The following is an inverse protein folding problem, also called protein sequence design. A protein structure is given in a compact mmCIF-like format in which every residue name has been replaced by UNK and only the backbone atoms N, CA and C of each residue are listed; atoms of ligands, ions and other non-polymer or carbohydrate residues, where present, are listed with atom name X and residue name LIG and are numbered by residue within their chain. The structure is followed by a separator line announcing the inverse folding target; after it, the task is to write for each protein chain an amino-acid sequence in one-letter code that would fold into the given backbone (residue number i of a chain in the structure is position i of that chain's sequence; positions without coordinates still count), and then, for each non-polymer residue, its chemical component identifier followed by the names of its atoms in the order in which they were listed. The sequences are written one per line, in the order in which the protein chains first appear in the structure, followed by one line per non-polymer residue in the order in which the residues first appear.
data_IF_166813542152
#
_entry.id   IF_166813542152
#
_cell.length_a   1.000
_cell.length_b   1.000
_cell.length_c   1.000
_cell.angle_alpha   90.00
_cell.angle_beta   90.00
_cell.angle_gamma   90.00
#
_symmetry.space_group_name_H-M   'P 1'
#
loop_
_entity.id
_entity.type
_entity.pdbx_description
1 polymer ?
#
# COMPACT_ATOMS: atom_id res chain seq x y z
N UNK A 1 -1.72 -84.40 18.49
CA UNK A 1 -0.71 -83.36 17.81
C UNK A 1 -1.97 -82.24 17.30
N UNK A 2 -2.02 -81.31 18.27
CA UNK A 2 -3.09 -79.82 17.88
C UNK A 2 -1.90 -79.12 16.99
N UNK A 3 -2.92 -78.50 16.06
CA UNK A 3 -1.62 -76.83 15.62
C UNK A 3 -3.03 -75.64 16.09
N UNK A 4 -1.93 -75.13 16.71
CA UNK A 4 -2.16 -73.56 16.91
C UNK A 4 -2.18 -73.18 15.98
N UNK A 5 -3.47 -72.15 15.31
CA UNK A 5 -3.65 -71.19 14.31
C UNK A 5 -3.17 -69.93 14.99
N UNK A 6 -2.45 -69.24 14.79
CA UNK A 6 -2.00 -67.71 15.23
C UNK A 6 -2.80 -66.53 14.70
N UNK A 7 -3.32 -66.00 15.06
CA UNK A 7 -4.26 -64.65 14.67
C UNK A 7 -3.40 -63.44 14.83
N UNK A 8 -3.18 -62.99 13.77
CA UNK A 8 -2.32 -61.90 13.45
C UNK A 8 -3.63 -60.92 13.48
N UNK A 9 -3.53 -59.75 14.07
CA UNK A 9 -4.23 -58.77 14.64
C UNK A 9 -3.65 -57.51 13.69
N UNK A 10 -4.23 -57.43 12.88
CA UNK A 10 -3.96 -55.96 11.52
C UNK A 10 -4.41 -54.84 12.34
N UNK A 11 -3.30 -54.12 12.97
CA UNK A 11 -3.73 -52.64 13.62
C UNK A 11 -3.72 -51.95 12.76
N UNK A 12 -5.14 -51.46 12.00
CA UNK A 12 -5.05 -50.29 10.90
C UNK A 12 -4.94 -49.11 11.50
N UNK A 13 -3.45 -47.88 11.45
CA UNK A 13 -2.88 -46.91 11.68
C UNK A 13 -4.07 -46.47 10.84
N UNK A 14 -4.75 -45.59 11.36
CA UNK A 14 -6.02 -44.09 10.94
C UNK A 14 -5.11 -42.99 10.46
N UNK A 15 -4.29 -42.81 8.97
CA UNK A 15 -3.53 -41.40 9.00
C UNK A 15 -4.55 -40.28 9.37
N UNK A 16 -4.22 -39.87 10.01
CA UNK A 16 -4.90 -38.37 10.14
C UNK A 16 -4.10 -37.49 8.98
N UNK A 17 -5.55 -37.18 8.20
CA UNK A 17 -4.49 -35.86 7.34
C UNK A 17 -5.06 -34.76 7.83
N UNK A 18 -3.79 -34.20 8.39
CA UNK A 18 -3.43 -32.71 8.86
C UNK A 18 -4.00 -32.04 7.27
N UNK A 19 -4.76 -31.34 7.56
CA UNK A 19 -5.56 -30.43 6.28
C UNK A 19 -4.84 -29.20 6.54
N UNK A 20 -3.74 -29.48 5.66
CA UNK A 20 -2.29 -27.95 5.89
C UNK A 20 -3.92 -27.03 5.40
N UNK A 21 -3.84 -25.73 5.96
CA UNK A 21 -4.75 -24.81 5.71
C UNK A 21 -3.91 -23.92 4.94
N UNK A 22 -4.53 -23.73 3.93
CA UNK A 22 -3.94 -22.93 2.61
C UNK A 22 -3.34 -21.75 2.93
N UNK A 23 -1.90 -21.51 2.68
CA UNK A 23 -1.40 -20.35 3.07
C UNK A 23 -2.08 -19.27 2.67
N UNK A 24 -2.72 -18.26 2.73
CA UNK A 24 -3.13 -17.15 2.34
C UNK A 24 -2.54 -16.27 1.18
N UNK A 25 -2.83 -16.22 0.42
CA UNK A 25 -1.25 -15.61 -0.89
C UNK A 25 -1.48 -14.06 0.01
N UNK A 26 -0.03 -13.98 0.01
CA UNK A 26 0.01 -12.79 0.31
C UNK A 26 -0.18 -11.58 -0.79
N UNK A 27 -0.28 -11.97 -2.09
CA UNK A 27 -0.85 -10.83 -2.87
C UNK A 27 -2.24 -10.92 -2.60
N UNK A 28 -2.93 -11.55 -1.46
CA UNK A 28 -4.70 -11.55 -1.51
C UNK A 28 -5.02 -9.83 -0.49
N UNK A 29 -4.20 -9.62 -0.12
CA UNK A 29 -4.55 -8.00 0.77
C UNK A 29 -4.00 -7.03 0.09
N UNK A 30 -2.74 -6.81 -0.86
CA UNK A 30 -2.58 -5.72 -1.68
C UNK A 30 -4.26 -5.83 -2.99
N UNK A 31 -4.76 -6.95 -3.35
CA UNK A 31 -5.79 -7.14 -4.09
C UNK A 31 -7.31 -6.56 -3.42
N UNK A 32 -7.35 -7.08 -2.01
CA UNK A 32 -8.43 -6.22 -1.03
C UNK A 32 -8.29 -4.81 -1.21
N UNK A 33 -7.15 -4.28 -0.36
CA UNK A 33 -7.08 -3.24 -0.69
C UNK A 33 -7.59 -2.31 -1.91
N UNK A 34 -6.95 -2.68 -3.21
CA UNK A 34 -7.19 -2.10 -4.36
C UNK A 34 -8.74 -2.31 -4.73
N UNK A 35 -9.46 -3.27 -4.66
CA UNK A 35 -10.73 -3.94 -4.85
C UNK A 35 -12.03 -2.61 -4.46
N UNK A 36 -11.64 -2.63 -2.79
CA UNK A 36 -11.68 -1.76 -1.67
C UNK A 36 -12.12 -0.20 -2.07
N UNK A 37 -10.73 0.42 -2.13
CA UNK A 37 -10.55 2.00 -2.79
C UNK A 37 -10.41 1.99 -3.97
N UNK A 38 -11.23 1.45 -5.40
CA UNK A 38 -11.17 1.64 -6.52
C UNK A 38 -12.91 1.78 -6.18
N UNK A 39 -13.50 1.86 -5.60
CA UNK A 39 -14.95 3.02 -5.04
C UNK A 39 -14.60 4.15 -4.77
N UNK A 40 -14.97 5.51 -5.63
CA UNK A 40 -14.82 6.30 -5.19
C UNK A 40 -14.79 6.79 -3.48
N UNK A 41 -16.30 6.73 -3.02
CA UNK A 41 -17.00 6.76 -2.24
C UNK A 41 -15.98 5.89 -0.88
N UNK A 42 -15.80 4.60 -0.62
CA UNK A 42 -14.95 4.25 0.07
C UNK A 42 -13.38 4.76 0.22
N UNK A 43 -12.93 5.45 -1.08
CA UNK A 43 -11.76 5.86 -1.38
C UNK A 43 -12.12 7.00 -0.21
N UNK A 44 -13.33 8.30 -0.93
CA UNK A 44 -13.59 9.53 -0.25
C UNK A 44 -13.46 9.42 1.52
N UNK A 45 -14.08 8.41 1.76
CA UNK A 45 -14.63 8.18 3.23
C UNK A 45 -13.02 7.82 3.63
N UNK A 46 -12.57 7.02 3.41
CA UNK A 46 -10.75 6.94 3.91
C UNK A 46 -9.99 8.29 3.82
N UNK A 47 -9.74 8.78 2.76
CA UNK A 47 -9.32 10.31 2.65
C UNK A 47 -9.78 11.23 3.44
N UNK A 48 -11.45 11.22 3.90
CA UNK A 48 -11.47 12.35 4.72
C UNK A 48 -10.85 11.42 6.64
N UNK A 49 -11.25 9.95 6.75
CA UNK A 49 -10.76 9.53 7.95
C UNK A 49 -9.67 10.17 8.49
N UNK A 50 -8.61 10.17 7.18
CA UNK A 50 -7.28 9.97 6.98
C UNK A 50 -6.89 11.64 7.49
N UNK A 51 -7.48 12.73 6.93
CA UNK A 51 -7.20 13.96 6.63
C UNK A 51 -8.17 14.83 7.69
N UNK A 52 -8.78 14.42 7.96
CA UNK A 52 -9.67 15.34 8.98
C UNK A 52 -10.70 15.87 8.50
N UNK A 53 -11.29 15.46 7.23
CA UNK A 53 -12.11 16.60 6.37
C UNK A 53 -13.79 15.73 6.13
N UNK A 54 -14.71 16.58 5.46
CA UNK A 54 -15.95 15.69 5.53
C UNK A 54 -16.23 16.03 3.79
N UNK A 55 -15.35 16.03 3.15
CA UNK A 55 -15.95 15.65 1.38
C UNK A 55 -17.50 15.01 1.39
N UNK A 56 -18.67 15.31 0.65
CA UNK A 56 -19.43 14.53 0.60
C UNK A 56 -19.53 13.78 -1.23
N UNK A 57 -18.84 14.83 -1.72
CA UNK A 57 -18.94 14.83 -3.28
C UNK A 57 -17.65 13.78 -3.87
N UNK A 58 -18.07 12.22 -4.62
CA UNK A 58 -17.10 11.20 -4.53
C UNK A 58 -16.42 11.83 -5.86
N UNK A 59 -17.13 12.63 -6.46
CA UNK A 59 -16.54 12.97 -8.04
C UNK A 59 -15.11 14.25 -7.92
N UNK A 60 -15.34 14.36 -6.76
CA UNK A 60 -14.36 15.74 -5.95
C UNK A 60 -12.97 14.57 -6.23
N UNK A 61 -12.90 13.45 -6.31
CA UNK A 61 -11.79 12.21 -6.41
C UNK A 61 -11.56 11.89 -7.91
N UNK A 62 -10.48 12.42 -8.65
CA UNK A 62 -9.71 12.22 -10.12
C UNK A 62 -8.63 10.98 -9.54
N UNK A 63 -9.50 9.50 -9.52
CA UNK A 63 -8.46 8.45 -9.92
C UNK A 63 -7.41 8.01 -11.07
N UNK A 64 -5.68 8.53 -10.54
CA UNK A 64 -5.20 8.40 -11.56
C UNK A 64 -4.27 7.27 -11.86
N UNK A 65 -4.60 6.42 -10.70
CA UNK A 65 -3.80 4.94 -10.69
C UNK A 65 -3.31 4.38 -11.93
N UNK A 66 -1.96 4.07 -12.00
CA UNK A 66 -0.95 3.82 -13.18
C UNK A 66 -1.42 2.30 -13.56
N UNK A 67 -2.45 1.93 -14.52
CA UNK A 67 -3.26 0.60 -14.39
C UNK A 67 -1.76 0.23 -15.63
N UNK A 68 -1.35 0.49 -16.11
CA UNK A 68 0.07 0.51 -17.34
C UNK A 68 1.42 0.50 -17.08
N UNK A 69 1.86 1.17 -15.95
CA UNK A 69 3.30 1.89 -15.37
C UNK A 69 4.23 0.57 -15.16
N UNK A 70 4.33 -0.67 -16.39
CA UNK A 70 5.36 -1.04 -16.11
C UNK A 70 6.48 -0.65 -16.57
N UNK A 71 7.27 0.19 -15.81
CA UNK A 71 8.48 0.48 -15.52
C UNK A 71 8.98 -0.10 -14.61
N UNK A 72 9.85 -0.95 -15.00
CA UNK A 72 10.35 -1.98 -13.85
C UNK A 72 9.85 -2.99 -13.11
N UNK A 73 8.95 -3.32 -13.24
CA UNK A 73 7.73 -3.85 -12.88
C UNK A 73 7.02 -3.49 -11.29
N UNK A 74 7.09 -1.98 -11.28
CA UNK A 74 6.95 -1.64 -9.80
C UNK A 74 5.36 -1.43 -10.06
N UNK A 75 4.06 -1.63 -9.41
CA UNK A 75 3.02 -0.25 -9.49
C UNK A 75 2.76 0.27 -7.86
N UNK A 76 2.30 0.93 -8.29
CA UNK A 76 1.77 1.69 -7.30
C UNK A 76 0.19 1.01 -6.93
N UNK A 77 -0.88 0.92 -5.41
CA UNK A 77 -1.53 0.48 -5.17
C UNK A 77 -2.98 1.55 -5.87
N UNK A 78 -2.65 2.59 -5.70
CA UNK A 78 -3.58 3.70 -5.58
C UNK A 78 -3.01 5.01 -5.82
N UNK A 79 -3.47 5.80 -6.61
CA UNK A 79 -3.48 7.15 -6.92
C UNK A 79 -4.24 7.88 -7.12
N UNK A 80 -4.44 9.29 -6.78
CA UNK A 80 -5.70 10.08 -6.94
C UNK A 80 -5.29 11.70 -6.62
N UNK A 81 -5.77 12.09 -7.02
CA UNK A 81 -6.36 13.83 -6.88
C UNK A 81 -7.09 14.29 -6.45
N UNK A 82 -7.17 14.89 -5.09
CA UNK A 82 -8.27 15.60 -4.20
C UNK A 82 -8.20 17.02 -4.54
N UNK A 83 -8.50 18.17 -5.09
CA UNK A 83 -8.38 19.31 -5.13
C UNK A 83 -6.83 19.59 -5.66
N UNK A 84 -5.72 20.05 -5.00
CA UNK A 84 -4.23 20.36 -5.57
C UNK A 84 -3.37 19.05 -5.09
N UNK A 85 -3.79 18.32 -4.55
CA UNK A 85 -2.68 17.55 -4.25
C UNK A 85 -2.92 15.73 -5.26
N UNK A 86 -1.85 15.16 -4.94
CA UNK A 86 -2.13 13.94 -5.53
C UNK A 86 -1.72 12.97 -4.22
N UNK A 87 -2.42 12.21 -4.05
CA UNK A 87 -2.64 11.12 -3.35
C UNK A 87 -2.16 9.59 -3.93
N UNK A 88 -0.89 9.36 -3.23
CA UNK A 88 -0.26 7.99 -3.28
C UNK A 88 -0.23 6.87 -2.03
N UNK A 89 -1.46 5.84 -2.58
CA UNK A 89 -1.74 5.19 -1.01
C UNK A 89 -1.26 4.06 -1.16
N UNK A 90 -0.52 3.27 -0.92
CA UNK A 90 0.48 1.80 -0.55
C UNK A 90 -0.12 1.05 0.43
N UNK A 91 -0.32 -0.08 0.19
CA UNK A 91 -0.71 -1.32 1.28
C UNK A 91 0.41 -2.24 1.32
N UNK A 92 1.06 -2.14 2.54
CA UNK A 92 2.36 -2.70 3.12
C UNK A 92 2.26 -4.34 4.26
N UNK A 93 2.27 -5.71 3.83
CA UNK A 93 2.21 -6.93 4.59
C UNK A 93 3.64 -6.59 5.13
N UNK A 94 4.85 -6.21 4.56
CA UNK A 94 6.19 -6.45 4.70
C UNK A 94 6.75 -4.95 4.55
N UNK A 95 7.29 -4.75 5.76
CA UNK A 95 7.73 -3.89 6.06
C UNK A 95 9.09 -3.00 4.62
N UNK A 96 8.82 -2.39 4.10
CA UNK A 96 10.27 -2.00 3.34
C UNK A 96 10.98 -0.61 3.27
N UNK A 97 11.98 -0.23 3.52
CA UNK A 97 12.53 0.67 4.07
C UNK A 97 12.53 1.83 2.43
N UNK A 98 12.49 1.09 1.34
CA UNK A 98 12.81 1.84 -0.05
C UNK A 98 11.60 2.51 -0.27
N UNK A 99 9.96 2.79 0.52
CA UNK A 99 9.56 3.14 -0.29
C UNK A 99 9.61 4.48 -0.58
N UNK A 100 10.40 5.43 0.17
CA UNK A 100 10.87 7.09 -0.31
C UNK A 100 11.22 6.93 -1.71
N UNK A 101 11.79 5.98 -2.08
CA UNK A 101 12.96 5.78 -3.43
C UNK A 101 11.25 5.47 -4.74
N UNK A 102 10.23 4.49 -4.34
CA UNK A 102 9.93 3.81 -4.72
C UNK A 102 8.75 4.86 -5.26
N UNK A 103 8.46 5.71 -4.30
CA UNK A 103 7.54 6.49 -4.22
C UNK A 103 7.89 8.28 -4.97
N UNK A 104 9.09 8.20 -5.33
CA UNK A 104 9.89 9.07 -5.95
C UNK A 104 9.99 8.97 -7.00
N UNK A 105 9.88 7.41 -7.72
CA UNK A 105 9.70 6.89 -8.98
C UNK A 105 8.14 7.01 -9.59
N UNK A 106 7.31 6.43 -8.67
CA UNK A 106 5.67 6.79 -8.80
C UNK A 106 5.18 7.62 -9.25
N UNK A 107 5.51 9.02 -8.74
CA UNK A 107 5.27 10.37 -8.74
C UNK A 107 6.12 11.14 -10.27
N UNK A 108 7.06 10.43 -10.23
CA UNK A 108 7.68 11.10 -11.40
C UNK A 108 7.53 10.69 -12.72
N UNK A 109 6.75 9.48 -12.65
CA UNK A 109 6.01 8.89 -13.56
C UNK A 109 4.47 9.28 -14.01
N UNK A 110 3.76 10.09 -12.61
CA UNK A 110 2.59 10.13 -12.54
C UNK A 110 2.70 11.97 -13.12
N UNK A 111 3.53 12.37 -12.84
CA UNK A 111 3.62 14.38 -13.06
C UNK A 111 4.15 13.62 -15.03
N UNK A 112 4.98 13.09 -15.49
CA UNK A 112 4.66 12.76 -16.83
C UNK A 112 3.44 12.50 -17.57
N UNK A 113 3.07 12.04 -17.14
CA UNK A 113 1.45 12.27 -17.65
C UNK A 113 0.77 13.89 -17.38
N UNK A 114 1.05 14.25 -16.20
CA UNK A 114 0.20 15.55 -16.34
C UNK A 114 0.96 16.84 -16.66
N UNK A 115 2.19 16.95 -17.15
CA UNK A 115 2.57 17.98 -17.77
C UNK A 115 3.24 18.08 -18.93
N UNK A 116 2.74 19.43 -19.64
CA UNK A 116 2.98 19.71 -20.79
C UNK A 116 4.24 19.79 -21.15
N UNK A 117 4.72 18.49 -21.64
CA UNK A 117 6.09 18.48 -22.50
C UNK A 117 6.98 19.82 -23.24
N UNK A 118 5.86 20.09 -24.40
CA UNK A 118 6.32 21.37 -24.70
C UNK A 118 6.65 22.85 -24.13
N UNK A 119 5.42 22.98 -23.18
CA UNK A 119 5.33 24.20 -22.03
C UNK A 119 6.58 23.64 -21.02
N UNK A 120 7.61 22.66 -21.22
CA UNK A 120 8.06 22.63 -20.18
C UNK A 120 9.46 23.65 -20.21
N UNK A 121 9.30 23.79 -21.54
CA UNK A 121 10.97 24.83 -22.67
C UNK A 121 10.14 26.14 -22.59
N UNK A 122 8.70 26.63 -22.18
CA UNK A 122 8.73 28.32 -22.12
C UNK A 122 8.56 28.93 -20.70
N UNK A 123 8.97 30.17 -20.44
CA UNK A 123 9.13 31.11 -19.40
C UNK A 123 7.39 30.74 -18.76
N UNK A 124 6.46 30.49 -19.05
CA UNK A 124 5.35 30.13 -18.05
C UNK A 124 5.66 28.51 -17.12
N UNK A 125 5.54 29.40 -15.77
CA UNK A 125 5.62 27.96 -14.74
C UNK A 125 3.93 27.05 -14.63
N UNK A 126 4.37 26.13 -15.21
CA UNK A 126 3.31 24.77 -14.93
C UNK A 126 3.42 24.91 -13.48
N UNK A 127 2.26 24.32 -13.18
CA UNK A 127 1.65 24.25 -11.96
C UNK A 127 1.16 22.41 -11.99
N UNK A 128 1.87 21.61 -10.96
CA UNK A 128 1.49 19.94 -10.46
C UNK A 128 0.65 19.98 -9.26
N UNK A 129 -0.12 19.50 -9.12
CA UNK A 129 -0.77 18.53 -7.82
C UNK A 129 0.70 18.22 -6.97
N UNK A 130 0.45 18.86 -5.81
CA UNK A 130 1.27 18.11 -4.71
C UNK A 130 1.21 17.01 -4.03
N UNK A 131 2.62 16.18 -4.04
CA UNK A 131 2.97 14.95 -3.76
C UNK A 131 2.17 14.69 -2.04
N UNK A 132 1.52 13.42 -1.37
CA UNK A 132 1.60 12.84 -0.33
C UNK A 132 1.60 11.59 -0.54
N UNK A 133 2.39 10.81 0.18
CA UNK A 133 2.46 9.65 0.00
C UNK A 133 2.29 8.95 1.53
N UNK A 134 1.58 8.22 1.60
CA UNK A 134 0.88 6.81 2.72
C UNK A 134 0.93 5.68 2.37
N UNK A 135 1.50 4.90 3.29
CA UNK A 135 1.64 3.43 3.43
C UNK A 135 0.36 2.68 4.99
N UNK A 136 0.04 2.15 4.07
CA UNK A 136 -1.05 1.51 4.83
C UNK A 136 -0.33 -0.04 5.44
N UNK A 137 0.08 -0.18 6.50
CA UNK A 137 1.31 -1.29 6.91
C UNK A 137 0.03 -2.17 7.84
N UNK A 138 0.57 -3.40 7.77
CA UNK A 138 -0.27 -4.29 8.03
C UNK A 138 0.09 -5.91 8.59
N UNK A 139 1.96 -5.49 8.51
CA UNK A 139 2.80 -6.62 9.02
C UNK A 139 2.51 -7.23 10.30
N UNK A 140 3.70 -8.24 10.43
CA UNK A 140 3.68 -8.62 11.81
C UNK A 140 4.64 -8.46 12.48
N UNK A 141 5.89 -7.39 11.58
CA UNK A 141 7.04 -6.61 12.82
C UNK A 141 6.14 -5.77 13.26
N UNK A 142 6.61 -6.01 14.81
CA UNK A 142 6.00 -4.58 16.00
C UNK A 142 6.86 -3.34 15.43
N UNK A 143 6.37 -2.47 15.24
CA UNK A 143 6.62 -1.11 14.89
C UNK A 143 5.39 0.02 15.80
N UNK A 144 5.76 1.13 15.67
CA UNK A 144 5.13 2.14 16.23
C UNK A 144 4.09 2.34 15.41
N UNK A 145 2.99 3.13 15.78
CA UNK A 145 1.73 3.16 15.18
C UNK A 145 1.93 3.96 13.93
N UNK A 146 2.42 5.29 13.65
CA UNK A 146 3.02 5.65 13.18
C UNK A 146 4.39 5.84 13.05
N UNK A 147 5.03 6.03 11.86
CA UNK A 147 5.85 6.64 11.22
C UNK A 147 6.39 7.06 9.97
N UNK A 148 7.72 7.75 9.89
CA UNK A 148 8.00 8.57 8.83
C UNK A 148 9.36 8.10 8.01
N UNK A 149 9.49 7.44 6.56
CA UNK A 149 10.41 7.66 6.40
C UNK A 149 11.02 8.04 5.12
N UNK A 150 12.17 8.88 4.93
CA UNK A 150 12.86 9.89 4.45
C UNK A 150 14.06 9.61 3.23
N UNK A 151 13.93 9.62 2.12
CA UNK A 151 14.92 9.63 0.96
C UNK A 151 15.52 9.67 1.26
N UNK A 152 16.20 11.07 2.21
CA UNK A 152 17.34 11.15 2.39
C UNK A 152 18.70 9.50 2.84
N UNK A 153 17.34 8.82 3.75
CA UNK A 153 18.17 7.76 4.29
C UNK A 153 18.50 7.00 3.54
N UNK A 154 18.46 6.90 1.72
CA UNK A 154 18.84 5.97 0.37
C UNK A 154 20.19 7.28 0.02
N UNK A 155 20.42 8.34 0.78
CA UNK A 155 21.62 8.87 0.13
C UNK A 155 23.00 8.27 0.26
N UNK A 156 23.92 7.46 -0.86
CA UNK A 156 25.60 7.45 0.09
C UNK A 156 25.89 7.98 0.30
N UNK A 157 25.73 9.45 0.39
CA UNK A 157 26.83 10.37 0.87
C UNK A 157 25.36 12.11 0.79
N UNK A 158 25.54 12.53 1.70
CA UNK A 158 24.79 13.77 2.46
C UNK A 158 25.37 14.98 2.77
N UNK A 159 25.55 15.70 1.94
CA UNK A 159 26.47 16.85 2.95
C UNK A 159 25.60 17.91 2.97
N UNK A 160 25.23 18.40 4.23
CA UNK A 160 24.18 19.39 4.38
C UNK A 160 22.49 18.95 4.56
N UNK A 161 22.15 19.71 3.91
CA UNK A 161 20.09 19.83 4.19
C UNK A 161 19.97 18.92 3.03
N UNK A 162 19.26 17.65 2.57
CA UNK A 162 18.61 17.58 1.94
C UNK A 162 17.95 18.45 1.26
N UNK A 163 17.89 18.35 -0.36
CA UNK A 163 17.33 19.18 -1.37
C UNK A 163 16.29 18.08 -2.03
N UNK A 164 16.19 17.22 -2.05
CA UNK A 164 14.81 16.09 -2.38
C UNK A 164 14.48 14.89 -1.43
N UNK A 165 14.27 15.36 -0.25
CA UNK A 165 13.51 14.79 1.36
C UNK A 165 12.08 14.51 1.14
N UNK A 166 11.41 14.02 0.44
CA UNK A 166 9.95 13.95 0.49
C UNK A 166 9.44 12.98 1.40
N UNK A 167 8.41 13.53 2.44
CA UNK A 167 8.44 12.32 3.77
C UNK A 167 7.15 11.34 3.36
N UNK A 168 7.17 10.07 3.87
CA UNK A 168 6.64 8.91 3.28
C UNK A 168 5.81 8.59 4.62
N UNK A 169 4.67 8.69 4.92
CA UNK A 169 4.03 8.50 6.01
C UNK A 169 3.37 6.95 6.22
N UNK A 170 4.09 6.62 7.41
CA UNK A 170 3.25 5.34 7.57
C UNK A 170 2.18 4.82 8.14
N UNK A 171 1.55 3.97 8.38
CA UNK A 171 0.08 4.29 9.18
C UNK A 171 0.08 2.65 9.68
N UNK A 172 -0.04 2.00 10.94
CA UNK A 172 0.38 0.68 11.26
C UNK A 172 -1.37 0.32 11.13
N UNK A 173 -1.98 -0.57 10.45
CA UNK A 173 -3.15 -0.80 10.42
C UNK A 173 -3.27 -2.13 10.61
N UNK A 174 -2.73 -2.67 11.94
CA UNK A 174 -3.20 -3.78 13.13
C UNK A 174 -4.04 -3.39 13.78
N UNK A 175 -4.81 -4.38 14.15
CA UNK A 175 -6.21 -4.18 15.02
C UNK A 175 -6.46 -3.49 16.10
N UNK A 176 -5.66 -2.89 16.50
CA UNK A 176 -5.99 -1.39 17.83
C UNK A 176 -5.98 -0.49 16.96
N UNK A 177 -5.48 -0.29 15.75
CA UNK A 177 -5.50 1.22 15.10
C UNK A 177 -6.60 1.52 13.87
N UNK A 178 -7.09 -0.34 13.40
CA UNK A 178 -8.05 -0.06 12.31
C UNK A 178 -9.03 0.71 12.92
N UNK A 179 -9.38 0.24 14.35
CA UNK A 179 -10.94 0.35 14.98
C UNK A 179 -10.92 1.64 14.83
N UNK A 180 -10.11 2.75 15.27
CA UNK A 180 -10.28 4.00 15.09
C UNK A 180 -10.21 4.24 14.17
N UNK A 181 -9.72 4.45 12.95
CA UNK A 181 -9.83 4.97 11.55
C UNK A 181 -11.17 4.31 11.00
N UNK A 182 -11.39 3.24 11.30
CA UNK A 182 -12.96 2.83 11.09
C UNK A 182 -14.64 3.26 11.62
N UNK A 183 -14.11 3.76 12.10
CA UNK A 183 -15.32 4.52 13.53
C UNK A 183 -15.11 5.91 12.61
N UNK A 184 -14.06 6.10 12.23
CA UNK A 184 -14.20 7.60 11.74
C UNK A 184 -14.43 7.73 10.06
N UNK A 185 -14.60 6.26 9.28
CA UNK A 185 -14.86 6.02 8.13
C UNK A 185 -16.54 5.96 7.99
N UNK A 186 -17.24 7.19 8.60
CA UNK A 186 -19.03 6.89 8.53
C UNK A 186 -19.70 7.00 6.97
#
# INVERSE_FOLDING_TARGET
MAKRKNHEIVTTKKKQMIRKNPRANKKYKDTVFRMLFSNRENLLSLYNAINGTAYENPEALEIVTLENAIYMGMKNDLAFIVATNLFLYEHQSTYNPNMPLRDLLYISSEYQKLVDHKSLYSSTLQKIPAPKFIVFYNGTRKKEDKWENLLSKAFEHLEGEPKLDPPVFTLNCNEEYILELMEQCK
#
